data_IF_742512211129
#
_entry.id   IF_742512211129
#
_cell.length_a   1.000
_cell.length_b   1.000
_cell.length_c   1.000
_cell.angle_alpha   90.00
_cell.angle_beta   90.00
_cell.angle_gamma   90.00
#
_symmetry.space_group_name_H-M   'P 1'
#
loop_
_entity.id
_entity.type
_entity.pdbx_description
1 polymer ?
#
# COMPACT_ATOMS: atom_id res chain seq x y z
N UNK A 1 7.64 -8.32 3.74
CA UNK A 1 6.24 -7.61 3.59
C UNK A 1 6.65 -6.32 4.24
N UNK A 2 6.48 -5.06 3.62
CA UNK A 2 6.68 -3.54 4.75
C UNK A 2 4.98 -3.27 4.88
N UNK A 3 4.70 -1.80 5.93
CA UNK A 3 3.83 -1.58 6.15
C UNK A 3 3.96 0.27 6.66
N UNK A 4 2.69 0.69 6.18
CA UNK A 4 2.35 1.99 6.46
C UNK A 4 0.65 2.29 6.95
N UNK A 5 0.68 2.89 8.45
CA UNK A 5 -0.56 3.09 8.79
C UNK A 5 -1.17 1.36 9.21
N UNK A 6 -0.57 0.35 9.09
CA UNK A 6 -1.91 -1.03 9.31
C UNK A 6 -1.66 -1.51 7.88
N UNK A 7 -1.53 -0.82 6.44
CA UNK A 7 -1.73 -1.12 5.66
C UNK A 7 0.09 -1.92 5.20
N UNK A 8 -0.83 -3.45 4.63
CA UNK A 8 0.42 -4.43 4.40
C UNK A 8 0.94 -4.28 3.37
N UNK A 9 2.24 -4.01 2.36
CA UNK A 9 2.33 -4.37 0.90
C UNK A 9 3.09 -5.57 0.81
N UNK A 10 2.39 -6.62 0.21
CA UNK A 10 3.62 -7.43 0.05
C UNK A 10 4.57 -7.27 -1.36
N UNK A 11 5.65 -7.49 -1.68
CA UNK A 11 6.67 -7.50 -2.84
C UNK A 11 6.91 -8.37 -3.45
N UNK A 12 7.42 -8.38 -4.46
CA UNK A 12 7.52 -9.32 -5.22
C UNK A 12 8.59 -8.51 -6.59
N UNK A 13 9.68 -9.63 -7.35
CA UNK A 13 10.47 -9.09 -8.38
C UNK A 13 9.81 -9.22 -9.40
N UNK A 14 9.77 -7.90 -10.06
CA UNK A 14 9.27 -7.81 -11.51
C UNK A 14 10.33 -7.85 -12.55
N UNK A 15 10.32 -8.56 -13.36
CA UNK A 15 11.41 -8.69 -14.20
C UNK A 15 11.38 -8.07 -15.92
N UNK A 16 10.17 -7.97 -16.24
CA UNK A 16 9.91 -7.24 -17.16
C UNK A 16 10.55 -5.85 -16.93
N UNK A 17 10.13 -4.90 -15.80
CA UNK A 17 10.53 -3.38 -15.95
C UNK A 17 12.02 -3.24 -14.59
N UNK A 18 12.49 -4.73 -14.18
CA UNK A 18 13.32 -4.78 -13.04
C UNK A 18 13.28 -3.51 -12.05
N UNK A 19 11.61 -4.02 -11.45
CA UNK A 19 11.69 -3.37 -9.93
C UNK A 19 11.12 -3.94 -9.27
N UNK A 20 10.87 -4.03 -8.04
CA UNK A 20 10.45 -4.95 -7.45
C UNK A 20 8.56 -4.08 -7.66
N UNK A 21 7.68 -4.89 -7.62
CA UNK A 21 6.01 -4.76 -7.61
C UNK A 21 5.71 -4.78 -6.52
N UNK A 22 5.20 -3.81 -5.57
CA UNK A 22 4.02 -3.77 -4.13
C UNK A 22 2.86 -3.84 -4.35
N UNK A 23 1.98 -4.74 -3.42
CA UNK A 23 0.75 -4.56 -3.64
C UNK A 23 0.12 -4.40 -2.52
N UNK A 24 -0.49 -3.93 -1.76
CA UNK A 24 -1.25 -3.61 -0.49
C UNK A 24 -2.21 -4.82 -0.61
N UNK A 25 -2.16 -5.58 0.50
CA UNK A 25 -3.43 -6.85 0.34
C UNK A 25 -4.02 -7.18 1.65
N UNK A 26 -4.05 -6.08 2.97
CA UNK A 26 -5.44 -6.01 3.74
C UNK A 26 -6.14 -5.09 3.30
N UNK A 27 -6.55 -4.72 1.91
CA UNK A 27 -8.13 -3.80 2.09
C UNK A 27 -8.75 -4.85 0.12
N UNK A 28 -9.57 -4.55 0.06
CA UNK A 28 -10.31 -4.77 -1.33
C UNK A 28 -10.01 -3.87 -2.67
N UNK A 29 -9.86 -2.56 -2.38
CA UNK A 29 -9.26 -1.62 -3.10
C UNK A 29 -7.77 -1.95 -3.84
N UNK A 30 -7.58 -2.44 -4.55
CA UNK A 30 -6.25 -2.24 -5.84
C UNK A 30 -5.15 -1.28 -5.53
N UNK A 31 -4.25 -1.25 -4.45
CA UNK A 31 -3.14 -0.32 -4.26
C UNK A 31 -2.17 -1.23 -4.64
N UNK A 32 -1.60 -0.22 -5.74
CA UNK A 32 -0.01 -0.69 -5.85
C UNK A 32 0.99 -0.13 -6.24
N UNK A 33 2.42 -0.74 -6.10
CA UNK A 33 3.35 0.56 -5.79
C UNK A 33 4.94 -0.08 -6.39
N UNK A 34 5.77 0.59 -7.32
CA UNK A 34 6.90 0.03 -7.38
C UNK A 34 8.00 0.68 -7.08
N UNK A 35 9.62 -0.08 -6.84
CA UNK A 35 10.78 1.07 -6.38
C UNK A 35 11.88 -0.04 -6.26
N UNK A 36 12.70 0.29 -7.08
CA UNK A 36 14.58 -0.40 -7.35
C UNK A 36 14.89 -0.64 -6.22
N UNK A 37 14.74 0.36 -4.89
CA UNK A 37 15.25 -0.25 -3.12
C UNK A 37 13.88 0.01 -2.48
N UNK A 38 14.60 -0.71 -1.20
CA UNK A 38 13.51 -0.72 0.47
C UNK A 38 12.81 0.91 0.63
N UNK A 39 13.90 1.83 0.56
CA UNK A 39 13.62 3.05 0.90
C UNK A 39 13.29 3.68 -0.42
N UNK A 40 12.31 3.51 -1.72
CA UNK A 40 11.81 3.50 -2.31
C UNK A 40 10.69 3.28 -2.08
N UNK A 41 10.76 1.66 -2.16
CA UNK A 41 9.36 1.04 -1.84
C UNK A 41 8.54 1.53 -0.63
N UNK A 42 9.41 1.69 0.48
CA UNK A 42 8.79 2.34 1.45
C UNK A 42 8.05 4.04 1.30
N UNK A 43 8.64 4.79 0.64
CA UNK A 43 8.36 6.35 0.14
C UNK A 43 7.40 6.05 -0.68
N UNK A 44 7.28 5.26 -1.77
CA UNK A 44 6.13 4.95 -2.94
C UNK A 44 4.85 4.01 -2.21
N UNK A 45 4.86 3.08 -1.09
CA UNK A 45 4.02 2.90 -0.46
C UNK A 45 3.26 3.80 0.29
N UNK A 46 3.95 5.23 0.45
CA UNK A 46 3.60 5.76 1.83
C UNK A 46 2.47 6.80 0.76
N UNK A 47 2.81 7.10 -0.24
CA UNK A 47 2.98 7.98 -1.58
C UNK A 47 1.08 7.64 -1.77
N UNK A 48 1.15 6.66 -2.22
CA UNK A 48 -0.05 4.87 -2.46
C UNK A 48 -1.22 5.18 -1.76
N UNK A 49 -0.97 4.84 -0.40
CA UNK A 49 -1.52 4.82 0.80
C UNK A 49 -2.30 6.59 1.24
N UNK A 50 -1.48 7.44 1.06
CA UNK A 50 -1.82 8.80 1.58
C UNK A 50 -2.71 9.22 0.69
N UNK A 51 -2.84 9.81 -1.13
CA UNK A 51 -3.39 9.43 -2.04
C UNK A 51 -4.72 8.48 -1.68
N UNK A 52 -4.55 7.23 -1.29
CA UNK A 52 -5.95 6.36 -1.29
C UNK A 52 -6.92 7.28 -0.35
N UNK A 53 -6.16 7.29 1.16
CA UNK A 53 -6.95 8.02 1.39
C UNK A 53 -7.57 9.36 1.53
N UNK A 54 -6.28 10.42 0.82
CA UNK A 54 -6.89 11.53 0.48
C UNK A 54 -8.75 11.29 -0.73
N UNK A 55 -8.65 10.19 -1.62
CA UNK A 55 -9.35 9.97 -2.69
C UNK A 55 -10.48 9.64 -1.91
N UNK A 56 -10.46 8.39 -0.89
CA UNK A 56 -11.44 8.24 0.05
C UNK A 56 -12.52 9.46 0.53
N UNK A 57 -11.49 10.03 1.44
CA UNK A 57 -12.18 11.54 2.03
C UNK A 57 -12.99 12.77 1.05
N UNK A 58 -12.45 12.60 0.14
CA UNK A 58 -13.13 13.40 -1.18
C UNK A 58 -14.10 12.73 -1.69
N UNK A 59 -14.46 11.34 -2.04
CA UNK A 59 -15.35 10.97 -2.00
C UNK A 59 -16.05 10.82 -0.96
N UNK A 60 -16.45 11.30 0.55
CA UNK A 60 -17.14 11.47 1.52
C UNK A 60 -17.10 9.87 1.46
N UNK A 61 -15.85 9.11 1.20
CA UNK A 61 -16.05 7.42 1.45
C UNK A 61 -15.51 6.90 3.01
N UNK A 62 -15.38 6.10 3.79
CA UNK A 62 -14.67 5.80 4.91
C UNK A 62 -13.46 5.00 4.02
N UNK A 63 -12.20 4.88 4.26
CA UNK A 63 -11.64 4.62 3.43
C UNK A 63 -11.04 3.15 4.49
N UNK A 64 -11.05 1.92 3.27
CA UNK A 64 -11.09 0.40 4.14
C UNK A 64 -10.23 0.02 4.83
N UNK A 65 -10.49 -0.13 6.05
CA UNK A 65 -9.64 -0.45 7.02
C UNK A 65 -8.82 -1.64 7.02
N UNK A 66 -7.45 -1.27 7.36
CA UNK A 66 -6.85 -2.71 7.67
C UNK A 66 -7.47 -3.30 8.18
N UNK A 67 -7.58 -4.73 8.43
CA UNK A 67 -8.18 -5.56 9.27
C UNK A 67 -7.56 -5.21 11.03
N UNK A 68 -8.34 -4.41 11.74
CA UNK A 68 -8.17 -4.32 13.05
C UNK A 68 -8.10 -6.23 13.54
N UNK A 69 -6.88 -7.06 13.50
CA UNK A 69 -6.68 -7.84 14.45
C UNK A 69 -7.00 -7.00 15.90
N UNK A 70 -8.38 -7.19 16.38
CA UNK A 70 -8.53 -6.51 17.94
C UNK A 70 -7.15 -7.14 18.69
N UNK A 71 -6.98 -6.39 19.46
CA UNK A 71 -6.11 -6.64 20.66
C UNK A 71 -6.52 -6.81 21.59
N UNK A 72 -7.18 -8.37 21.61
CA UNK A 72 -7.50 -9.00 22.64
C UNK A 72 -6.36 -9.57 23.41
#
# INVERSE_FOLDING_TARGET
MIEYKGYIGAVDFDPEINLFHGTVINTNDVITFYGASVNELREELRKSIEGYLEFCKEQGKAPEKPAQIGST
#
